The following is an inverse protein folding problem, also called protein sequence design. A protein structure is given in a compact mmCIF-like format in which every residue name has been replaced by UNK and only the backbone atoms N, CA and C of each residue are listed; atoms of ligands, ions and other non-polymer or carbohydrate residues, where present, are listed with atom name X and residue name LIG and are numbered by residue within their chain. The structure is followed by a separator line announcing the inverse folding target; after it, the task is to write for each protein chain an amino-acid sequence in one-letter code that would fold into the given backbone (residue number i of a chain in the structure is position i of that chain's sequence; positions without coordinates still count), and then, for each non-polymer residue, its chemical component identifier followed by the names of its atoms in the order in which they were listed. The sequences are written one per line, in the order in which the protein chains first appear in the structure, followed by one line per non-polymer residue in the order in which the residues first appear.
data_IF_540357666808
#
_entry.id   IF_540357666808
#
_cell.length_a   1.000
_cell.length_b   1.000
_cell.length_c   1.000
_cell.angle_alpha   90.00
_cell.angle_beta   90.00
_cell.angle_gamma   90.00
#
_symmetry.space_group_name_H-M   'P 1'
#
loop_
_entity.id
_entity.type
_entity.pdbx_description
1 polymer ?
#
# COMPACT_ATOMS: atom_id res chain seq x y z
N UNK A 1 -6.05 -4.49 -21.10
CA UNK A 1 -6.76 -5.13 -20.20
C UNK A 1 -5.86 -5.81 -18.98
N UNK A 2 -6.08 -5.08 -17.86
CA UNK A 2 -4.92 -6.37 -16.68
C UNK A 2 -6.00 -6.60 -16.14
N UNK A 3 -6.49 -8.05 -15.74
CA UNK A 3 -7.03 -8.64 -15.14
C UNK A 3 -7.07 -8.00 -13.49
N UNK A 4 -8.34 -7.40 -13.01
CA UNK A 4 -8.38 -7.13 -11.59
C UNK A 4 -8.86 -8.75 -10.96
N UNK A 5 -7.09 -8.90 -10.18
CA UNK A 5 -7.74 -9.78 -9.39
C UNK A 5 -7.87 -9.96 -8.02
N UNK A 6 -9.25 -10.78 -8.39
CA UNK A 6 -9.78 -10.45 -6.80
C UNK A 6 -8.89 -11.00 -5.74
N UNK A 7 -8.36 -9.51 -4.91
CA UNK A 7 -7.71 -9.85 -3.33
C UNK A 7 -8.68 -10.00 -2.30
N UNK A 8 -8.73 -11.50 -1.93
CA UNK A 8 -9.66 -12.56 -0.76
C UNK A 8 -9.09 -11.06 0.12
N UNK A 9 -9.59 -10.23 0.96
CA UNK A 9 -9.14 -9.53 2.16
C UNK A 9 -9.18 -10.22 3.18
N UNK A 10 -9.65 -11.76 3.51
CA UNK A 10 -9.86 -12.39 4.37
C UNK A 10 -8.27 -13.25 5.13
N UNK A 11 -7.55 -13.05 4.40
CA UNK A 11 -6.63 -14.34 4.19
C UNK A 11 -5.00 -13.65 5.05
N UNK A 12 -5.24 -12.47 5.41
CA UNK A 12 -4.52 -11.77 6.34
C UNK A 12 -4.44 -10.17 6.47
N UNK A 13 -3.71 -9.55 7.57
CA UNK A 13 -3.70 -8.26 7.82
C UNK A 13 -2.60 -7.51 6.56
N UNK A 14 -1.78 -8.58 6.20
CA UNK A 14 -0.62 -7.71 4.74
C UNK A 14 -1.93 -7.72 3.27
N UNK A 15 -3.16 -8.41 3.42
CA UNK A 15 -4.06 -8.18 2.41
C UNK A 15 -5.11 -7.19 2.40
N UNK A 16 -5.61 -6.59 3.46
CA UNK A 16 -6.24 -5.88 3.82
C UNK A 16 -6.01 -4.72 3.40
N UNK A 17 -4.23 -4.49 4.11
CA UNK A 17 -3.57 -3.34 3.61
C UNK A 17 -3.57 -3.16 1.93
N UNK A 18 -3.10 -3.74 0.91
CA UNK A 18 -2.90 -3.71 -0.06
C UNK A 18 -4.19 -3.23 -0.62
N UNK A 19 -5.35 -3.62 -0.13
CA UNK A 19 -6.68 -2.91 -1.02
C UNK A 19 -6.86 -1.55 0.05
N UNK A 20 -6.71 -1.45 0.68
CA UNK A 20 -7.15 0.09 1.41
C UNK A 20 -5.95 0.81 0.68
N UNK A 21 -4.82 0.62 0.92
CA UNK A 21 -3.93 1.42 -0.26
C UNK A 21 -4.58 1.78 -1.39
N UNK A 22 -4.81 0.88 -2.21
CA UNK A 22 -5.89 0.36 -3.46
C UNK A 22 -6.78 1.91 -3.75
N UNK A 23 -7.41 1.89 -2.62
CA UNK A 23 -8.80 2.47 -2.30
C UNK A 23 -8.32 4.05 -1.86
N UNK A 24 -7.62 4.26 -0.93
CA UNK A 24 -6.90 5.63 -0.86
C UNK A 24 -6.25 5.85 -2.13
N UNK A 25 -5.34 5.26 -2.57
CA UNK A 25 -4.80 6.08 -3.79
C UNK A 25 -6.14 6.49 -4.90
N UNK A 26 -7.11 5.68 -5.03
CA UNK A 26 -8.34 6.00 -6.07
C UNK A 26 -8.83 7.17 -5.22
N UNK A 27 -9.30 7.21 -4.25
CA UNK A 27 -9.74 8.33 -3.48
C UNK A 27 -8.84 9.73 -3.63
N UNK A 28 -7.36 9.87 -4.02
CA UNK A 28 -6.71 10.70 -4.06
C UNK A 28 -6.36 11.11 -5.09
N UNK A 29 -7.21 10.71 -6.62
CA UNK A 29 -6.55 10.11 -8.04
C UNK A 29 -5.30 10.21 -8.25
N UNK A 30 -4.56 9.42 -7.50
CA UNK A 30 -2.61 9.09 -7.97
C UNK A 30 -2.83 7.94 -8.67
N UNK A 31 -2.11 8.03 -9.70
CA UNK A 31 -1.42 6.33 -10.06
C UNK A 31 -0.20 6.09 -8.99
N UNK A 32 -0.01 5.11 -9.63
CA UNK A 32 1.13 4.17 -8.82
C UNK A 32 2.01 4.66 -8.77
N UNK A 33 2.41 5.34 -10.21
CA UNK A 33 3.70 6.27 -10.38
C UNK A 33 4.13 7.28 -10.06
N UNK A 34 2.58 8.33 -9.37
CA UNK A 34 2.85 9.27 -8.75
C UNK A 34 3.32 9.18 -7.35
N UNK A 35 2.72 7.47 -6.78
CA UNK A 35 2.42 7.23 -5.45
C UNK A 35 4.22 7.19 -4.70
N UNK A 36 4.72 6.42 -6.11
CA UNK A 36 6.08 6.00 -5.55
C UNK A 36 6.72 7.62 -5.96
N UNK A 37 6.34 8.09 -6.82
CA UNK A 37 7.79 9.22 -7.28
C UNK A 37 7.84 10.11 -6.21
N UNK A 38 9.42 9.87 -5.71
CA UNK A 38 10.00 10.37 -4.75
C UNK A 38 10.46 9.18 -4.06
N UNK A 39 9.96 8.15 -4.00
CA UNK A 39 10.45 7.23 -3.01
C UNK A 39 11.47 6.62 -3.90
N UNK A 40 12.48 5.66 -3.07
CA UNK A 40 13.47 4.47 -3.29
C UNK A 40 12.64 3.33 -3.75
N UNK A 41 11.11 3.13 -3.94
CA UNK A 41 10.07 2.33 -4.47
C UNK A 41 9.67 2.20 -6.23
N UNK A 42 9.75 1.36 -6.56
CA UNK A 42 9.37 1.29 -7.66
C UNK A 42 7.39 0.91 -7.91
N UNK A 43 7.11 1.14 -8.77
CA UNK A 43 5.48 0.70 -9.22
C UNK A 43 5.42 -0.87 -8.94
N UNK A 44 6.50 -1.20 -9.54
CA UNK A 44 5.95 -3.08 -9.38
C UNK A 44 5.72 -3.22 -8.40
N UNK A 45 7.00 -2.82 -6.93
CA UNK A 45 6.63 -3.11 -5.59
C UNK A 45 5.46 -2.67 -5.23
N UNK A 46 4.95 -1.17 -5.57
CA UNK A 46 3.73 -0.67 -4.87
C UNK A 46 2.75 -2.43 -5.08
N UNK A 47 2.46 -2.41 -6.70
CA UNK A 47 1.52 -3.58 -7.11
C UNK A 47 1.94 -4.51 -6.31
N UNK A 48 2.95 -5.44 -6.05
CA UNK A 48 3.00 -6.57 -5.29
C UNK A 48 2.60 -6.34 -3.76
N UNK A 49 2.72 -5.07 -3.09
CA UNK A 49 2.01 -4.93 -1.83
C UNK A 49 0.19 -4.52 -2.24
N UNK A 50 0.10 -3.70 -2.84
CA UNK A 50 -1.53 -3.66 -3.46
C UNK A 50 -2.21 -5.14 -3.24
N UNK A 51 -1.41 -6.08 -4.15
CA UNK A 51 -1.83 -7.16 -3.97
C UNK A 51 -1.75 -8.34 -3.02
N UNK A 52 -1.45 -7.56 -1.37
CA UNK A 52 -0.73 -8.85 -0.19
C UNK A 52 0.47 -9.87 -0.45
N UNK A 53 0.99 -9.78 -2.04
CA UNK A 53 1.63 -10.56 -2.10
C UNK A 53 3.27 -10.31 -1.51
N UNK A 54 3.40 -8.60 -0.81
CA UNK A 54 4.74 -8.43 -0.60
C UNK A 54 3.85 -7.17 0.78
N UNK A 55 4.56 -7.30 1.94
CA UNK A 55 4.63 -6.40 2.97
C UNK A 55 5.00 -4.94 3.07
N UNK A 56 4.46 -4.33 3.13
CA UNK A 56 4.66 -2.69 3.03
C UNK A 56 5.79 -2.19 4.17
N UNK A 57 7.09 -1.85 3.67
CA UNK A 57 8.06 -1.19 4.12
C UNK A 57 7.34 -0.01 4.93
N UNK A 58 8.27 0.02 6.16
CA UNK A 58 8.02 1.25 7.24
C UNK A 58 8.49 3.05 6.72
N UNK A 59 9.28 2.46 5.85
CA UNK A 59 9.67 3.74 4.99
C UNK A 59 8.70 4.29 3.73
N UNK A 60 8.27 3.19 2.83
CA UNK A 60 7.28 3.19 2.27
C UNK A 60 5.67 3.79 2.51
N UNK A 61 5.59 3.27 3.42
CA UNK A 61 4.11 3.25 4.26
C UNK A 61 4.35 5.22 4.87
N UNK A 62 5.66 5.47 5.12
CA UNK A 62 5.64 7.01 5.79
C UNK A 62 5.66 7.89 4.46
N UNK A 63 6.16 7.42 3.45
CA UNK A 63 6.10 8.29 1.87
C UNK A 63 4.50 8.20 1.54
N UNK A 64 3.84 7.30 1.76
CA UNK A 64 2.34 7.18 1.13
C UNK A 64 1.42 7.91 1.90
N UNK A 65 1.80 7.54 3.35
CA UNK A 65 1.28 8.03 4.48
C UNK A 65 1.32 9.81 4.15
N UNK A 66 2.34 10.38 3.81
CA UNK A 66 2.39 12.11 3.42
C UNK A 66 1.76 12.38 2.14
N UNK A 67 1.85 11.39 0.76
CA UNK A 67 1.29 11.71 -0.07
C UNK A 67 -0.06 11.26 -0.29
N UNK A 68 -0.29 10.53 0.82
CA UNK A 68 -1.98 10.62 0.96
C UNK A 68 -2.31 10.76 2.11
N UNK A 69 -1.78 11.50 2.92
CA UNK A 69 -2.36 13.10 3.71
C UNK A 69 -2.95 11.93 5.26
N UNK A 70 -2.32 10.65 5.13
CA UNK A 70 -3.15 9.56 5.83
C UNK A 70 -2.88 9.53 7.55
N UNK A 71 -1.53 10.42 7.75
CA UNK A 71 -1.73 10.50 8.98
C UNK A 71 -0.94 9.63 9.77
N UNK A 72 0.20 8.72 8.90
CA UNK A 72 0.99 7.63 9.70
C UNK A 72 0.22 6.38 9.95
N UNK A 73 -0.64 6.35 9.19
CA UNK A 73 -1.78 5.10 9.47
C UNK A 73 -0.94 4.15 9.05
N UNK A 74 -0.66 4.32 8.02
CA UNK A 74 0.42 2.84 6.85
C UNK A 74 1.57 2.42 7.90
N UNK A 75 2.20 3.39 8.36
CA UNK A 75 3.48 3.58 9.15
C UNK A 75 2.48 2.96 10.70
N UNK A 76 1.80 3.11 11.07
CA UNK A 76 1.14 2.72 12.67
C UNK A 76 1.06 1.03 12.41
N UNK A 77 0.60 0.61 11.21
CA UNK A 77 0.00 -0.55 11.04
C UNK A 77 0.85 -1.04 10.56
N UNK A 78 1.67 -1.03 9.96
CA UNK A 78 3.10 -1.62 9.07
C UNK A 78 4.00 -1.89 10.64
N UNK A 79 3.83 -1.87 11.88
CA UNK A 79 4.66 -1.95 12.93
C UNK A 79 4.01 -2.75 14.15
N UNK A 80 2.18 -2.79 13.48
CA UNK A 80 1.85 -3.83 14.01
C UNK A 80 1.50 -5.18 13.60
N UNK A 81 1.61 -5.28 11.76
CA UNK A 81 1.82 -6.53 11.55
C UNK A 81 3.72 -7.07 11.65
N UNK A 82 4.53 -6.26 11.75
CA UNK A 82 5.32 -6.59 12.66
C UNK A 82 6.05 -7.47 14.07
N UNK A 83 5.03 -7.13 14.65
CA UNK A 83 4.25 -7.51 15.84
C UNK A 83 3.71 -9.16 16.06
N UNK A 84 2.60 -9.38 14.94
CA UNK A 84 1.85 -10.57 14.62
C UNK A 84 2.41 -11.64 13.47
#
# INVERSE_FOLDING_TARGET
MGRRKDIDGSAGVPTFYGKELRWQRERAELTLQQLVEGSFYGVSHLSEIERGERRMPAELAEHVDRMLKTDGFFKRRCEDVQRA
#
